data_IF_538367331352
#
_entry.id   IF_538367331352
#
_cell.length_a   1.000
_cell.length_b   1.000
_cell.length_c   1.000
_cell.angle_alpha   90.00
_cell.angle_beta   90.00
_cell.angle_gamma   90.00
#
_symmetry.space_group_name_H-M   'P 1'
#
loop_
_entity.id
_entity.type
_entity.pdbx_description
1 polymer ?
#
# COMPACT_ATOMS: atom_id res chain seq x y z
N UNK A 1 -21.59 -5.96 1.78
CA UNK A 1 -20.63 -4.81 1.93
C UNK A 1 -21.42 -3.61 2.17
N UNK A 2 -22.60 -3.09 1.39
CA UNK A 2 -23.64 -1.97 1.86
C UNK A 2 -23.50 -2.18 3.15
N UNK A 3 -24.46 -3.34 3.70
CA UNK A 3 -24.97 -4.02 5.21
C UNK A 3 -23.92 -3.30 6.44
N UNK A 4 -22.40 -3.51 5.60
CA UNK A 4 -21.49 -3.49 6.60
C UNK A 4 -21.26 -2.35 7.03
N UNK A 5 -21.17 -1.39 5.90
CA UNK A 5 -20.87 0.31 6.03
C UNK A 5 -22.21 1.39 7.04
N UNK A 6 -23.01 0.16 6.45
CA UNK A 6 -24.33 0.96 7.12
C UNK A 6 -24.59 0.25 9.40
N UNK A 7 -23.78 -0.78 9.37
CA UNK A 7 -23.34 -1.17 11.04
C UNK A 7 -22.46 -0.32 11.32
N UNK A 8 -21.19 -0.21 10.43
CA UNK A 8 -19.96 0.40 11.30
C UNK A 8 -20.29 2.25 11.43
N UNK A 9 -20.65 2.87 10.75
CA UNK A 9 -21.82 3.86 10.72
C UNK A 9 -22.77 4.10 11.91
N UNK A 10 -23.41 3.19 12.34
CA UNK A 10 -24.67 2.84 13.22
C UNK A 10 -24.01 2.64 14.37
N UNK A 11 -23.08 1.64 14.85
CA UNK A 11 -22.36 1.39 15.94
C UNK A 11 -21.72 2.42 16.52
N UNK A 12 -20.67 3.28 15.75
CA UNK A 12 -19.42 4.02 16.32
C UNK A 12 -18.71 3.60 17.23
N UNK A 13 -18.40 2.06 17.68
CA UNK A 13 -17.21 2.24 18.43
C UNK A 13 -16.40 1.99 17.84
N UNK A 14 -15.77 1.69 16.89
CA UNK A 14 -14.80 1.61 15.91
C UNK A 14 -14.02 2.68 15.54
N UNK A 15 -12.46 2.57 15.78
CA UNK A 15 -11.49 3.36 15.52
C UNK A 15 -10.63 3.40 14.51
N UNK A 16 -10.86 2.17 13.63
CA UNK A 16 -10.15 1.48 12.93
C UNK A 16 -10.75 0.41 12.12
N UNK A 17 -11.14 0.92 10.48
CA UNK A 17 -11.55 -0.13 9.92
C UNK A 17 -10.78 -0.60 8.74
N UNK A 18 -10.41 -1.83 8.81
CA UNK A 18 -9.45 -2.81 8.02
C UNK A 18 -10.24 -3.33 6.88
N UNK A 19 -9.56 -3.57 5.96
CA UNK A 19 -10.28 -4.22 4.54
C UNK A 19 -9.25 -5.06 4.10
N UNK A 20 -9.02 -6.63 4.56
CA UNK A 20 -8.57 -7.40 4.00
C UNK A 20 -8.72 -8.51 2.76
N UNK A 21 -8.83 -8.30 2.06
CA UNK A 21 -7.86 -7.46 0.88
C UNK A 21 -8.91 -6.81 -0.04
N UNK A 22 -8.49 -5.61 -0.54
CA UNK A 22 -8.87 -5.23 -2.04
C UNK A 22 -9.11 -6.04 -2.86
N UNK A 23 -8.16 -6.60 -3.67
CA UNK A 23 -8.01 -7.62 -4.37
C UNK A 23 -9.56 -8.22 -4.40
N UNK A 24 -9.72 -9.36 -3.67
CA UNK A 24 -10.91 -10.02 -2.84
C UNK A 24 -12.18 -9.28 -2.92
N UNK A 25 -11.86 -7.90 -2.60
CA UNK A 25 -12.84 -7.29 -2.52
C UNK A 25 -13.69 -6.79 -4.32
N UNK A 26 -12.64 -6.88 -5.35
CA UNK A 26 -13.09 -6.81 -6.82
C UNK A 26 -13.19 -8.09 -7.35
N UNK A 27 -12.83 -9.14 -6.77
CA UNK A 27 -13.13 -10.64 -7.22
C UNK A 27 -15.00 -10.70 -6.96
N UNK A 28 -15.39 -10.61 -5.55
CA UNK A 28 -16.26 -10.32 -5.23
C UNK A 28 -17.85 -9.69 -5.78
N UNK A 29 -17.41 -8.94 -5.99
CA UNK A 29 -18.18 -7.31 -7.10
C UNK A 29 -18.36 -8.07 -8.22
N UNK A 30 -17.32 -8.58 -9.20
CA UNK A 30 -17.06 -9.08 -10.21
C UNK A 30 -18.08 -10.35 -10.32
N UNK A 31 -17.75 -11.38 -9.47
CA UNK A 31 -19.13 -12.44 -8.94
C UNK A 31 -20.32 -12.37 -9.37
N UNK A 32 -20.23 -10.88 -8.35
CA UNK A 32 -22.03 -10.47 -7.99
C UNK A 32 -22.68 -10.19 -9.74
N UNK A 33 -21.58 -9.29 -10.83
CA UNK A 33 -21.82 -8.67 -11.95
C UNK A 33 -22.33 -9.81 -12.97
N UNK A 34 -21.31 -10.85 -12.29
CA UNK A 34 -21.32 -11.96 -13.69
C UNK A 34 -22.70 -13.30 -13.21
N UNK A 35 -22.96 -13.07 -12.11
CA UNK A 35 -24.27 -14.19 -11.17
C UNK A 35 -23.91 -15.24 -10.51
N UNK A 36 -22.15 -15.22 -10.80
CA UNK A 36 -21.97 -16.86 -10.39
C UNK A 36 -21.38 -16.98 -9.00
N UNK A 37 -21.86 -18.34 -8.59
CA UNK A 37 -21.42 -18.66 -6.84
C UNK A 37 -20.07 -18.63 -6.62
N UNK A 38 -19.21 -19.13 -8.20
CA UNK A 38 -17.76 -19.44 -8.17
C UNK A 38 -17.16 -18.20 -9.09
N UNK A 39 -15.77 -17.82 -8.73
CA UNK A 39 -15.13 -17.57 -10.40
C UNK A 39 -14.36 -18.76 -10.73
N UNK A 40 -14.80 -19.42 -12.35
CA UNK A 40 -14.04 -20.07 -12.73
C UNK A 40 -13.00 -20.01 -13.00
N UNK A 41 -11.94 -20.99 -12.80
CA UNK A 41 -10.58 -21.54 -13.03
C UNK A 41 -10.43 -20.55 -13.76
N UNK A 42 -8.83 -20.52 -14.20
CA UNK A 42 -8.29 -18.85 -15.17
C UNK A 42 -8.26 -19.42 -16.47
N UNK A 43 -8.47 -20.46 -16.92
CA UNK A 43 -9.16 -21.00 -18.19
C UNK A 43 -10.15 -20.90 -18.65
N UNK A 44 -11.51 -20.29 -17.99
CA UNK A 44 -12.53 -19.81 -18.27
C UNK A 44 -12.80 -18.55 -18.18
N UNK A 45 -11.94 -17.36 -18.11
CA UNK A 45 -12.23 -16.01 -17.63
C UNK A 45 -12.36 -15.43 -19.02
N UNK A 46 -12.72 -16.15 -20.13
CA UNK A 46 -13.65 -15.43 -21.88
C UNK A 46 -14.89 -15.02 -21.47
N UNK A 47 -15.43 -15.04 -19.91
CA UNK A 47 -17.21 -14.69 -19.98
C UNK A 47 -16.86 -13.44 -19.66
N UNK A 48 -15.89 -12.75 -18.54
CA UNK A 48 -16.48 -11.54 -18.15
C UNK A 48 -15.83 -10.43 -19.45
N UNK A 49 -17.00 -9.53 -19.94
CA UNK A 49 -16.76 -8.83 -20.86
C UNK A 49 -15.59 -7.58 -20.69
N UNK A 50 -15.39 -6.93 -21.09
CA UNK A 50 -14.93 -5.29 -20.63
C UNK A 50 -15.47 -4.28 -20.09
N UNK A 51 -16.59 -4.56 -20.64
CA UNK A 51 -18.19 -3.88 -19.70
C UNK A 51 -17.88 -4.11 -18.33
N UNK A 52 -18.14 -5.28 -18.05
CA UNK A 52 -18.04 -6.31 -16.55
C UNK A 52 -17.21 -5.72 -15.77
N UNK A 53 -15.82 -5.62 -16.46
CA UNK A 53 -15.09 -5.09 -15.76
C UNK A 53 -14.84 -3.66 -15.67
N UNK A 54 -15.55 -3.00 -16.39
CA UNK A 54 -15.92 -1.55 -16.00
C UNK A 54 -16.54 -0.91 -15.16
N UNK A 55 -17.81 -1.78 -14.88
CA UNK A 55 -19.25 -1.91 -14.00
C UNK A 55 -18.15 -2.28 -12.67
N UNK A 56 -17.75 -3.46 -12.66
CA UNK A 56 -16.94 -3.57 -11.29
C UNK A 56 -15.84 -2.57 -10.74
N UNK A 57 -15.30 -1.74 -11.62
CA UNK A 57 -14.40 -0.91 -11.24
C UNK A 57 -15.42 0.33 -10.50
N UNK A 58 -16.70 0.72 -11.28
CA UNK A 58 -17.46 1.65 -10.37
C UNK A 58 -17.37 1.26 -9.31
N UNK A 59 -18.42 0.19 -9.01
CA UNK A 59 -19.11 -0.26 -7.75
C UNK A 59 -18.03 -0.04 -6.95
N UNK A 60 -16.41 -0.99 -7.31
CA UNK A 60 -15.62 -1.00 -6.35
C UNK A 60 -15.10 0.46 -5.66
N UNK A 61 -15.27 1.33 -6.60
CA UNK A 61 -14.86 2.94 -6.14
C UNK A 61 -15.86 3.18 -5.51
N UNK A 62 -17.28 3.27 -5.48
CA UNK A 62 -18.08 3.72 -4.54
C UNK A 62 -18.54 2.79 -3.57
N UNK A 63 -17.94 1.42 -3.49
CA UNK A 63 -18.10 1.06 -1.92
C UNK A 63 -16.41 1.67 -1.48
N UNK A 64 -15.84 1.65 -1.81
CA UNK A 64 -14.28 2.11 -1.23
C UNK A 64 -14.61 3.77 -0.84
N UNK A 65 -15.37 4.51 -1.33
CA UNK A 65 -15.46 5.72 -1.44
C UNK A 65 -16.54 5.84 -0.01
N UNK A 66 -17.42 5.14 -0.08
CA UNK A 66 -18.44 4.99 1.23
C UNK A 66 -17.38 4.45 2.07
N UNK A 67 -16.70 3.73 2.26
CA UNK A 67 -15.67 3.15 3.38
C UNK A 67 -14.81 4.07 4.15
N UNK A 68 -14.19 4.98 3.11
CA UNK A 68 -13.23 5.94 3.04
C UNK A 68 -13.99 7.29 3.67
N UNK A 69 -15.03 7.33 3.87
CA UNK A 69 -16.18 8.72 4.21
C UNK A 69 -16.41 8.33 5.63
N UNK A 70 -16.13 7.17 6.52
CA UNK A 70 -16.14 6.90 7.92
C UNK A 70 -15.60 7.52 8.35
N UNK A 71 -15.99 7.92 10.36
CA UNK A 71 -15.52 8.85 10.94
C UNK A 71 -14.28 7.68 11.47
N UNK A 72 -12.97 7.67 11.61
CA UNK A 72 -12.20 7.00 12.00
C UNK A 72 -11.23 6.27 10.38
N UNK A 73 -10.09 5.72 11.19
CA UNK A 73 -8.86 5.20 10.20
C UNK A 73 -9.68 4.26 9.22
N UNK A 74 -9.31 3.88 7.78
CA UNK A 74 -9.51 3.05 7.00
C UNK A 74 -8.28 2.25 6.82
N UNK A 75 -8.03 0.93 6.75
CA UNK A 75 -7.12 0.41 6.20
C UNK A 75 -7.24 -0.34 5.20
N UNK A 76 -6.48 0.01 4.30
CA UNK A 76 -6.53 -0.80 2.81
C UNK A 76 -5.84 -1.77 2.52
N UNK A 77 -5.78 -3.09 2.65
CA UNK A 77 -4.72 -4.23 1.99
C UNK A 77 -4.99 -4.67 0.89
N UNK A 78 -3.67 -4.88 0.04
CA UNK A 78 -3.73 -5.20 -1.46
C UNK A 78 -2.31 -6.25 -1.64
N UNK A 79 -2.71 -7.16 -2.44
CA UNK A 79 -1.53 -7.89 -2.74
C UNK A 79 -0.73 -7.00 -4.18
N UNK A 80 0.50 -7.26 -4.06
CA UNK A 80 0.93 -6.86 -5.28
C UNK A 80 1.02 -7.30 -6.85
N UNK A 81 1.14 -6.81 -7.62
CA UNK A 81 1.19 -6.58 -8.86
C UNK A 81 1.77 -5.33 -10.01
N UNK A 82 2.65 -6.17 -10.40
CA UNK A 82 3.69 -5.55 -11.54
C UNK A 82 2.49 -5.07 -12.73
N UNK A 83 2.94 -3.94 -12.98
CA UNK A 83 2.22 -2.59 -14.28
C UNK A 83 3.06 -2.62 -15.30
N UNK A 84 2.91 -2.84 -16.70
CA UNK A 84 4.20 -2.57 -17.39
C UNK A 84 4.50 -4.46 -17.87
N UNK A 85 4.26 -4.43 -19.32
CA UNK A 85 4.51 -5.99 -20.03
C UNK A 85 6.25 -6.21 -19.84
N UNK A 86 7.03 -5.56 -20.04
CA UNK A 86 8.50 -5.07 -20.41
C UNK A 86 8.75 -5.46 -21.99
N UNK A 87 8.03 -5.02 -22.51
CA UNK A 87 8.53 -5.25 -23.93
C UNK A 87 8.93 -4.06 -24.62
N UNK A 88 10.20 -4.53 -25.51
CA UNK A 88 11.20 -3.73 -26.08
C UNK A 88 10.90 -2.06 -26.07
N UNK A 89 9.44 -1.93 -26.61
CA UNK A 89 8.90 -0.41 -26.86
C UNK A 89 8.95 0.01 -25.44
N UNK A 90 8.54 -0.35 -24.42
CA UNK A 90 8.21 0.39 -23.34
C UNK A 90 9.60 1.11 -21.91
N UNK A 91 10.01 1.93 -22.64
CA UNK A 91 11.04 2.76 -21.93
C UNK A 91 10.42 3.07 -20.35
N UNK A 92 9.37 3.04 -19.89
CA UNK A 92 8.89 2.73 -18.99
C UNK A 92 9.62 1.79 -17.92
N UNK A 93 9.82 2.22 -16.22
CA UNK A 93 10.41 0.93 -16.05
C UNK A 93 8.85 0.22 -15.27
N UNK A 94 8.42 -1.11 -15.26
CA UNK A 94 7.47 -1.65 -15.12
C UNK A 94 7.40 -1.07 -13.23
N UNK A 95 5.87 -0.85 -13.00
CA UNK A 95 5.52 -0.39 -11.31
C UNK A 95 5.02 -1.34 -10.96
N UNK A 96 5.12 -1.17 -9.68
CA UNK A 96 4.46 -2.34 -8.77
C UNK A 96 3.38 -1.32 -8.03
N UNK A 97 2.34 -1.94 -7.98
CA UNK A 97 1.13 -1.34 -7.09
C UNK A 97 -0.20 -2.74 -6.45
N UNK A 98 -1.32 -1.83 -6.45
CA UNK A 98 -1.85 -2.87 -5.80
C UNK A 98 -2.64 -3.78 -6.97
N UNK A 99 -3.12 -4.96 -6.60
CA UNK A 99 -3.41 -6.28 -7.73
C UNK A 99 -4.81 -5.77 -7.42
N UNK A 100 -5.00 -5.15 -8.43
CA UNK A 100 -6.60 -4.67 -8.76
C UNK A 100 -6.73 -3.83 -10.25
N UNK A 101 -7.76 -4.02 -10.87
CA UNK A 101 -8.04 -3.51 -12.23
C UNK A 101 -7.12 -2.02 -12.30
N UNK A 102 -6.40 -2.00 -13.29
CA UNK A 102 -5.82 -0.23 -13.24
C UNK A 102 -6.23 0.78 -13.38
N UNK A 103 -7.02 0.75 -13.71
CA UNK A 103 -8.50 1.90 -13.05
C UNK A 103 -8.59 2.32 -11.86
N UNK A 104 -8.50 1.25 -11.06
CA UNK A 104 -8.91 1.28 -9.57
C UNK A 104 -7.68 1.19 -9.24
N UNK A 105 -6.51 0.62 -9.18
CA UNK A 105 -5.23 0.63 -8.84
C UNK A 105 -4.83 2.27 -8.95
N UNK A 106 -4.95 3.16 -10.01
CA UNK A 106 -4.98 4.78 -10.53
C UNK A 106 -5.26 5.37 -9.44
N UNK A 107 -6.91 5.34 -9.49
CA UNK A 107 -8.17 5.96 -8.46
C UNK A 107 -7.82 5.92 -7.41
N UNK A 108 -7.06 4.51 -6.82
CA UNK A 108 -7.24 4.48 -4.96
C UNK A 108 -5.48 5.11 -4.73
N UNK A 109 -4.77 5.48 -5.31
CA UNK A 109 -3.64 5.90 -5.21
C UNK A 109 -3.97 7.21 -5.05
N UNK A 110 -4.84 8.04 -5.83
CA UNK A 110 -5.71 9.18 -5.76
C UNK A 110 -6.21 9.69 -4.42
N UNK A 111 -7.10 8.51 -4.08
CA UNK A 111 -8.35 8.72 -3.27
C UNK A 111 -7.71 8.35 -1.40
N UNK A 112 -6.56 7.73 -1.21
CA UNK A 112 -6.21 7.89 0.09
C UNK A 112 -5.02 8.48 0.54
N UNK A 113 -4.81 8.71 1.36
CA UNK A 113 -3.99 9.83 2.01
C UNK A 113 -2.25 9.23 1.74
N UNK A 114 -2.05 7.48 2.08
CA UNK A 114 -0.85 7.21 2.32
C UNK A 114 -0.76 5.96 1.50
N UNK A 115 0.20 5.85 1.17
CA UNK A 115 0.52 4.20 0.09
C UNK A 115 1.50 4.04 0.36
N UNK A 116 1.22 2.62 1.24
CA UNK A 116 3.03 2.00 1.74
C UNK A 116 3.13 0.77 1.03
N UNK A 117 4.03 -0.13 1.34
CA UNK A 117 4.38 -0.88 0.84
C UNK A 117 5.56 -2.00 1.74
N UNK A 118 4.50 -3.17 2.36
CA UNK A 118 5.78 -3.89 3.42
C UNK A 118 6.64 -4.75 2.57
N UNK A 119 8.00 -5.18 2.86
CA UNK A 119 9.07 -5.27 2.33
C UNK A 119 10.03 -6.24 3.16
N UNK A 120 10.41 -7.02 3.10
CA UNK A 120 11.53 -7.74 4.02
C UNK A 120 13.30 -7.52 3.64
N UNK A 121 14.20 -6.99 4.59
CA UNK A 121 15.62 -7.09 3.96
C UNK A 121 16.33 -7.41 5.20
N UNK A 122 17.67 -7.48 4.50
CA UNK A 122 18.62 -8.35 5.72
C UNK A 122 18.74 -6.95 6.68
N UNK A 123 19.09 -7.61 7.85
CA UNK A 123 18.39 -6.53 8.92
C UNK A 123 20.35 -6.08 9.50
N UNK A 124 20.38 -4.88 9.33
CA UNK A 124 21.37 -4.05 9.51
C UNK A 124 21.59 -3.32 10.85
N UNK A 125 23.21 -3.17 11.55
CA UNK A 125 23.70 -2.61 12.65
C UNK A 125 24.34 -1.51 11.94
N UNK A 126 24.10 -0.52 12.72
CA UNK A 126 24.57 0.62 12.23
C UNK A 126 26.11 1.01 13.39
N UNK A 127 27.21 0.65 13.68
CA UNK A 127 28.13 1.11 14.28
C UNK A 127 28.76 2.18 13.74
N UNK A 128 28.73 3.21 14.91
CA UNK A 128 29.43 4.08 15.28
C UNK A 128 31.22 3.84 15.45
N UNK A 129 32.20 4.18 14.34
CA UNK A 129 33.25 4.08 14.38
C UNK A 129 34.48 5.55 14.47
N UNK A 130 34.88 5.53 15.07
CA UNK A 130 36.23 6.77 15.70
C UNK A 130 37.34 6.37 15.01
N UNK A 131 37.14 7.20 14.12
CA UNK A 131 39.16 6.89 13.45
C UNK A 131 39.24 8.34 13.65
N UNK A 132 40.83 7.94 13.92
CA UNK A 132 41.82 9.34 14.39
C UNK A 132 42.29 9.06 15.58
N UNK A 133 43.65 10.26 15.61
CA UNK A 133 43.86 10.61 17.49
C UNK A 133 43.76 11.78 17.37
N UNK A 134 43.50 12.21 18.64
CA UNK A 134 43.72 13.84 19.34
C UNK A 134 42.27 14.57 18.45
N UNK A 135 42.81 15.63 18.29
CA UNK A 135 41.66 16.93 17.60
C UNK A 135 41.72 16.39 16.24
N UNK A 136 41.96 15.46 15.21
CA UNK A 136 41.35 15.01 13.90
C UNK A 136 40.52 13.41 14.05
N UNK A 137 39.80 13.61 15.22
CA UNK A 137 39.00 12.17 15.29
C UNK A 137 37.57 12.53 14.33
N UNK A 138 37.45 11.45 13.98
CA UNK A 138 35.85 11.36 13.42
C UNK A 138 35.28 10.50 13.13
N UNK A 139 34.18 10.38 13.74
CA UNK A 139 33.06 9.24 13.71
C UNK A 139 32.25 8.99 12.83
N UNK A 140 32.52 8.18 12.48
CA UNK A 140 31.81 7.34 10.84
C UNK A 140 30.94 6.32 11.54
N UNK A 141 29.45 6.75 10.87
CA UNK A 141 28.72 5.74 10.82
C UNK A 141 28.85 4.67 9.64
N UNK A 142 28.88 3.51 10.20
CA UNK A 142 28.88 2.12 9.41
C UNK A 142 27.82 1.19 9.55
N UNK A 143 27.58 0.82 8.59
CA UNK A 143 26.40 -0.04 7.80
C UNK A 143 26.76 -1.07 8.07
N UNK A 144 26.58 -2.24 8.75
CA UNK A 144 27.28 -3.31 8.72
C UNK A 144 25.60 -4.84 8.71
N UNK A 145 25.62 -5.45 7.62
CA UNK A 145 25.07 -6.54 7.37
C UNK A 145 25.02 -7.71 8.27
N UNK A 146 24.04 -8.10 9.37
CA UNK A 146 23.61 -9.14 10.23
C UNK A 146 23.13 -10.30 9.75
N UNK A 147 23.08 -11.55 10.74
CA UNK A 147 22.51 -12.49 10.37
C UNK A 147 21.00 -12.06 10.72
N UNK A 148 20.00 -12.45 10.14
CA UNK A 148 18.49 -12.07 10.53
C UNK A 148 17.88 -11.16 9.31
N UNK A 149 16.42 -11.09 9.25
CA UNK A 149 15.85 -10.18 8.63
C UNK A 149 15.18 -9.16 9.23
N UNK A 150 14.50 -8.25 9.22
CA UNK A 150 13.57 -6.87 9.01
C UNK A 150 12.64 -6.96 8.66
N UNK A 151 11.45 -6.60 9.34
CA UNK A 151 9.98 -6.95 8.36
C UNK A 151 10.23 -5.24 8.12
N UNK A 152 9.67 -4.62 6.97
CA UNK A 152 10.01 -2.68 7.04
C UNK A 152 8.65 -2.53 6.32
N UNK A 153 8.42 -1.56 6.21
CA UNK A 153 6.91 -0.98 5.45
C UNK A 153 7.64 0.86 4.66
N UNK A 154 7.85 0.33 3.07
CA UNK A 154 8.20 1.47 2.50
C UNK A 154 7.38 2.74 2.96
N UNK A 155 7.84 3.75 2.89
CA UNK A 155 6.82 4.86 3.42
C UNK A 155 7.47 6.37 2.11
N UNK A 156 8.85 6.36 1.53
CA UNK A 156 10.04 7.27 0.72
C UNK A 156 9.11 6.67 -0.83
N UNK A 157 9.37 8.03 -1.62
CA UNK A 157 9.30 7.60 -2.63
C UNK A 157 10.15 6.73 -3.43
N UNK A 158 9.91 6.06 -4.11
CA UNK A 158 10.47 4.40 -5.06
C UNK A 158 9.94 4.76 -7.24
N UNK A 159 11.37 4.05 -7.24
CA UNK A 159 11.33 4.43 -8.45
C UNK A 159 10.32 3.09 -9.45
N UNK A 160 9.84 2.31 -8.93
CA UNK A 160 9.31 0.88 -8.88
C UNK A 160 7.98 0.41 -8.37
N UNK A 161 8.29 0.82 -6.70
CA UNK A 161 6.82 1.00 -5.58
C UNK A 161 6.26 1.94 -6.11
N UNK A 162 4.88 1.69 -5.83
CA UNK A 162 3.88 3.20 -5.93
C UNK A 162 3.56 3.13 -4.69
N UNK A 163 4.50 4.56 -4.12
CA UNK A 163 3.96 4.95 -2.27
C UNK A 163 3.78 6.58 -2.48
N UNK A 164 2.75 6.72 -1.41
CA UNK A 164 2.61 8.21 -1.37
C UNK A 164 2.65 8.77 0.27
N UNK A 165 2.86 9.55 0.83
CA UNK A 165 2.28 10.33 1.81
C UNK A 165 1.82 11.82 1.55
N UNK A 166 0.74 12.09 2.34
CA UNK A 166 -0.03 13.39 1.92
C UNK A 166 0.60 14.63 3.14
N UNK A 167 1.37 15.11 3.03
CA UNK A 167 1.69 15.87 3.82
C UNK A 167 2.20 16.99 3.62
N UNK A 168 2.13 17.94 3.98
CA UNK A 168 2.69 19.75 3.70
C UNK A 168 4.17 19.29 3.26
N UNK A 169 4.54 20.34 1.75
CA UNK A 169 5.54 20.27 1.41
C UNK A 169 6.78 20.82 2.35
N UNK A 170 6.67 21.24 3.76
CA UNK A 170 7.68 21.36 4.40
C UNK A 170 7.89 20.60 5.48
N UNK A 171 7.51 19.22 5.48
CA UNK A 171 7.21 18.73 6.34
C UNK A 171 7.59 16.84 5.62
N UNK A 172 7.47 17.12 4.44
CA UNK A 172 7.90 15.63 3.40
C UNK A 172 9.70 14.87 4.30
N UNK A 173 10.66 16.10 4.18
CA UNK A 173 11.84 15.19 5.10
C UNK A 173 11.80 14.57 6.15
N UNK A 174 10.60 15.13 7.18
CA UNK A 174 10.70 13.99 8.49
C UNK A 174 10.18 12.56 8.19
N UNK A 175 9.88 11.90 6.96
CA UNK A 175 9.19 11.15 6.74
C UNK A 175 10.23 9.89 6.77
N UNK A 176 10.57 8.68 7.04
CA UNK A 176 12.02 7.97 6.74
C UNK A 176 11.21 7.17 5.51
N UNK A 177 12.60 6.92 4.83
CA UNK A 177 12.17 5.64 3.68
C UNK A 177 11.20 4.79 3.65
N UNK A 178 11.95 4.15 4.83
CA UNK A 178 11.36 2.65 5.54
C UNK A 178 11.01 2.94 6.78
N UNK A 179 9.93 2.33 7.29
CA UNK A 179 9.96 1.69 8.97
C UNK A 179 10.20 0.78 8.73
N UNK A 180 11.72 0.27 9.89
CA UNK A 180 11.70 -1.51 10.31
C UNK A 180 10.85 -1.45 11.93
N UNK A 181 10.01 -2.55 11.77
CA UNK A 181 9.37 -3.27 12.18
C UNK A 181 8.29 -2.33 12.65
N UNK A 182 7.61 -2.44 11.79
CA UNK A 182 6.72 -1.47 11.61
C UNK A 182 4.73 -1.33 12.47
N UNK A 183 4.35 -0.55 13.48
CA UNK A 183 3.80 -0.61 14.06
C UNK A 183 2.87 0.59 14.26
N UNK A 184 1.83 0.49 14.52
CA UNK A 184 0.90 1.88 14.58
C UNK A 184 1.52 2.88 15.36
N UNK A 185 2.44 2.61 16.28
CA UNK A 185 2.70 3.76 16.64
C UNK A 185 3.84 4.80 16.09
N UNK A 186 4.61 3.96 15.49
CA UNK A 186 5.78 4.21 14.64
C UNK A 186 5.38 5.31 13.30
N UNK A 187 4.51 3.95 13.03
CA UNK A 187 2.93 4.95 11.80
C UNK A 187 3.07 6.28 12.10
N UNK A 188 2.07 6.67 13.11
CA UNK A 188 1.46 7.61 13.34
C UNK A 188 2.63 8.80 13.75
N UNK A 189 3.45 8.03 14.49
CA UNK A 189 4.76 8.94 14.37
C UNK A 189 5.69 10.01 13.40
N UNK A 190 5.80 9.20 12.62
CA UNK A 190 5.77 9.57 10.65
C UNK A 190 4.95 10.43 10.08
N UNK A 191 3.59 10.00 10.24
CA UNK A 191 2.57 10.72 10.01
C UNK A 191 2.55 12.06 10.46
N UNK A 192 2.46 12.19 12.02
CA UNK A 192 2.40 13.32 12.74
C UNK A 192 3.37 14.20 13.18
N UNK A 193 4.82 13.65 13.09
CA UNK A 193 5.94 14.24 13.13
C UNK A 193 6.07 14.55 14.83
N UNK A 194 5.94 13.06 15.40
CA UNK A 194 5.89 13.61 16.94
C UNK A 194 7.98 13.07 17.58
#
# INVERSE_FOLDING_TARGET
MREIVEHVKTAGTFKTLVVDHVSGLQDLVLKEILGLDELPAQKSWGMASRENYGTCTLQCKELIRALLNLSGNVVLIAHERSFGDGTESDLIAPTIGAAVAPSLAGWLNGAVDYVCQTFIRQKEVVKKVTTGQGKLQKTVEIREKVKGVEYCLRTGPDAVYTTKFRLPRTETDRVPDAIADPNYTKLIKAIRGG
#
